data_IF_056833359381
#
_entry.id   IF_056833359381
#
_cell.length_a   1.000
_cell.length_b   1.000
_cell.length_c   1.000
_cell.angle_alpha   90.00
_cell.angle_beta   90.00
_cell.angle_gamma   90.00
#
_symmetry.space_group_name_H-M   'P 1'
#
loop_
_entity.id
_entity.type
_entity.pdbx_description
1 polymer ?
#
# COMPACT_ATOMS: atom_id res chain seq x y z
N UNK A 1 -18.99 -0.19 -3.52
CA UNK A 1 -17.97 -0.38 -2.77
C UNK A 1 -18.01 0.72 -1.70
N UNK A 2 -18.01 0.78 -0.28
CA UNK A 2 -18.12 1.77 0.30
C UNK A 2 -16.36 2.24 0.59
N UNK A 3 -16.38 3.45 0.22
CA UNK A 3 -15.23 4.09 0.09
C UNK A 3 -14.59 4.45 1.51
N UNK A 4 -14.16 4.41 2.26
CA UNK A 4 -14.19 4.32 3.76
C UNK A 4 -12.47 4.91 3.65
N UNK A 5 -12.28 6.13 3.57
CA UNK A 5 -10.68 6.78 3.67
C UNK A 5 -9.87 5.90 5.25
N UNK A 6 -11.12 5.80 6.27
CA UNK A 6 -10.26 5.53 7.55
C UNK A 6 -9.75 3.84 7.83
N UNK A 7 -11.07 3.25 7.08
CA UNK A 7 -10.28 2.01 6.91
C UNK A 7 -9.58 1.58 6.07
N UNK A 8 -9.18 2.42 5.07
CA UNK A 8 -8.06 1.83 4.05
C UNK A 8 -6.70 3.16 4.85
N UNK A 9 -6.80 3.69 5.39
CA UNK A 9 -5.90 3.65 6.86
C UNK A 9 -5.23 3.12 7.78
N UNK A 10 -6.17 2.51 8.62
CA UNK A 10 -6.01 1.34 9.27
C UNK A 10 -5.59 0.03 8.61
N UNK A 11 -5.70 -0.27 7.45
CA UNK A 11 -5.58 -1.34 6.50
C UNK A 11 -3.81 -1.29 5.98
N UNK A 12 -3.52 0.19 5.35
CA UNK A 12 -2.24 0.63 5.21
C UNK A 12 -1.20 0.40 6.09
N UNK A 13 -1.40 1.27 7.30
CA UNK A 13 -0.90 0.67 8.56
C UNK A 13 -0.75 -0.81 8.94
N UNK A 14 -1.11 -1.47 8.87
CA UNK A 14 -1.11 -3.10 9.53
C UNK A 14 0.15 -3.48 8.07
N UNK A 15 -0.63 -3.78 7.27
CA UNK A 15 0.03 -4.03 6.42
C UNK A 15 1.73 -3.67 5.80
N UNK A 16 1.91 -2.05 6.45
CA UNK A 16 3.00 -1.47 6.34
C UNK A 16 3.75 -2.19 7.01
N UNK A 17 3.63 -2.47 8.67
CA UNK A 17 4.19 -2.83 9.55
C UNK A 17 4.83 -4.34 9.64
N UNK A 18 3.83 -5.44 8.93
CA UNK A 18 4.15 -6.51 8.22
C UNK A 18 4.66 -6.80 7.08
N UNK A 19 4.72 -5.74 6.27
CA UNK A 19 5.56 -5.75 5.28
C UNK A 19 7.33 -5.49 5.57
N UNK A 20 7.30 -4.37 6.53
CA UNK A 20 8.66 -4.16 6.96
C UNK A 20 9.32 -5.05 7.68
N UNK A 21 8.98 -5.65 8.86
CA UNK A 21 9.11 -6.87 9.30
C UNK A 21 10.28 -8.01 8.46
N UNK A 22 8.98 -8.14 7.45
CA UNK A 22 9.44 -9.31 6.24
C UNK A 22 10.41 -8.68 5.51
N UNK A 23 11.27 -7.80 5.54
CA UNK A 23 11.96 -6.98 4.40
C UNK A 23 11.30 -6.16 3.26
N UNK A 24 10.12 -6.65 2.92
CA UNK A 24 9.37 -6.12 1.70
C UNK A 24 9.63 -4.37 1.71
N UNK A 25 10.37 -4.08 1.44
CA UNK A 25 10.75 -2.56 1.45
C UNK A 25 9.76 -2.11 0.46
N UNK A 26 9.62 -2.52 -1.26
CA UNK A 26 8.74 -1.39 -2.11
C UNK A 26 7.12 -1.65 -1.61
N UNK A 27 6.75 -2.98 -0.81
CA UNK A 27 5.53 -2.88 -0.35
C UNK A 27 5.06 -1.91 1.02
N UNK A 28 6.29 -2.29 1.37
CA UNK A 28 6.28 -0.91 2.75
C UNK A 28 5.78 0.20 2.53
N UNK A 29 6.75 0.90 1.20
CA UNK A 29 6.53 2.16 1.03
C UNK A 29 5.41 2.62 0.48
N UNK A 30 4.55 1.75 -0.57
CA UNK A 30 3.25 1.72 -1.30
C UNK A 30 2.31 1.52 -0.13
N UNK A 31 2.66 0.91 0.92
CA UNK A 31 1.75 0.77 2.34
C UNK A 31 1.68 2.26 3.33
N UNK A 32 2.87 2.78 3.10
CA UNK A 32 3.11 4.19 4.17
C UNK A 32 2.15 4.99 2.74
N UNK A 33 2.31 5.05 1.78
CA UNK A 33 1.44 6.55 0.74
C UNK A 33 0.15 5.76 0.92
N UNK A 34 -0.38 4.58 0.70
CA UNK A 34 -2.10 4.22 0.65
C UNK A 34 -2.48 4.82 2.61
N UNK A 35 -1.62 4.74 3.73
CA UNK A 35 -1.77 5.15 5.09
C UNK A 35 -1.94 6.70 4.58
N UNK A 36 -1.28 7.46 4.27
CA UNK A 36 -1.32 8.98 4.58
C UNK A 36 -2.06 9.17 3.26
N UNK A 37 -2.91 8.89 1.87
CA UNK A 37 -3.67 8.94 1.52
C UNK A 37 -5.14 8.77 1.83
N UNK A 38 -4.93 8.10 2.98
CA UNK A 38 -6.28 7.41 3.55
C UNK A 38 -6.34 8.39 4.93
N UNK A 39 -5.40 8.81 5.32
CA UNK A 39 -5.67 10.15 6.05
C UNK A 39 -5.87 11.27 5.47
N UNK A 40 -6.32 11.45 4.21
CA UNK A 40 -6.70 12.38 3.25
C UNK A 40 -5.62 13.48 2.86
N UNK A 41 -4.65 13.13 2.97
CA UNK A 41 -3.01 13.26 2.75
C UNK A 41 -2.49 13.09 1.43
N UNK A 42 -1.38 13.87 0.76
CA UNK A 42 -0.51 13.15 -0.40
C UNK A 42 0.27 12.61 -0.28
N UNK A 43 0.39 11.49 -1.11
CA UNK A 43 1.50 10.30 -0.71
C UNK A 43 2.78 10.47 0.24
N UNK A 44 3.38 12.01 0.24
CA UNK A 44 4.36 11.93 0.80
C UNK A 44 3.66 12.50 2.69
N UNK A 45 2.52 12.94 2.99
CA UNK A 45 1.94 12.95 4.04
C UNK A 45 1.73 14.12 4.80
N UNK A 46 2.31 14.95 3.61
CA UNK A 46 2.87 16.59 4.46
C UNK A 46 1.51 17.50 3.33
N UNK A 47 0.96 17.66 2.77
CA UNK A 47 -0.50 18.07 2.34
C UNK A 47 -1.69 17.56 1.90
N UNK A 48 -2.49 18.43 2.62
CA UNK A 48 -3.74 17.74 2.66
C UNK A 48 -3.99 17.74 1.25
N UNK A 49 -4.93 16.39 0.88
CA UNK A 49 -5.68 16.38 -0.60
C UNK A 49 -6.99 17.31 -0.55
N UNK A 50 -7.11 17.77 -2.03
CA UNK A 50 -8.16 19.01 -1.70
C UNK A 50 -9.39 18.08 -1.55
N UNK A 51 -9.59 16.85 -1.86
CA UNK A 51 -11.06 16.42 -1.27
C UNK A 51 -10.99 14.62 -1.58
N UNK A 52 -11.71 14.05 -0.93
CA UNK A 52 -11.79 12.64 -0.71
C UNK A 52 -11.70 11.86 -2.00
N UNK A 53 -12.13 12.29 -3.37
CA UNK A 53 -12.37 11.20 -4.70
C UNK A 53 -10.65 11.47 -4.80
N UNK A 54 -9.64 12.44 -4.81
CA UNK A 54 -8.44 12.50 -5.40
C UNK A 54 -7.66 11.53 -4.40
N UNK A 55 -8.15 11.44 -3.19
CA UNK A 55 -7.43 10.62 -2.08
C UNK A 55 -7.58 9.14 -2.64
N UNK A 56 -8.98 8.70 -2.76
CA UNK A 56 -9.33 7.58 -3.59
C UNK A 56 -9.19 7.15 -5.13
N UNK A 57 -8.97 7.74 -6.20
CA UNK A 57 -8.29 7.75 -7.37
C UNK A 57 -6.40 7.46 -6.88
N UNK A 58 -5.99 8.09 -6.53
CA UNK A 58 -4.56 7.30 -5.74
C UNK A 58 -4.08 6.47 -5.16
N UNK A 59 -5.17 6.54 -4.21
CA UNK A 59 -5.15 5.15 -3.41
C UNK A 59 -5.19 3.71 -4.92
N UNK A 60 -6.14 3.77 -5.28
CA UNK A 60 -6.72 3.11 -6.58
C UNK A 60 -5.06 3.11 -7.51
N UNK A 61 -4.61 4.04 -8.04
CA UNK A 61 -3.57 3.91 -8.56
C UNK A 61 -2.44 3.28 -7.92
N UNK A 62 -1.84 3.73 -6.61
CA UNK A 62 -0.80 2.73 -5.91
C UNK A 62 -0.86 1.85 -5.41
N UNK A 63 -2.32 0.92 -5.31
CA UNK A 63 -2.60 -0.51 -5.45
C UNK A 63 -2.13 -1.23 -6.36
N UNK A 64 -2.70 -0.76 -7.57
CA UNK A 64 -2.46 -1.27 -8.96
C UNK A 64 -1.06 -1.51 -9.63
N UNK A 65 -0.30 -0.35 -8.62
CA UNK A 65 1.27 -0.57 -8.54
C UNK A 65 1.76 -1.46 -8.06
N UNK A 66 1.55 -1.66 -6.42
CA UNK A 66 1.74 -2.70 -5.77
C UNK A 66 1.17 -3.69 -5.64
N UNK A 67 0.53 -4.25 -6.69
CA UNK A 67 -0.14 -5.25 -6.97
C UNK A 67 1.41 -5.91 -7.49
N UNK A 68 1.76 -5.40 -8.51
CA UNK A 68 3.14 -5.77 -9.36
C UNK A 68 4.10 -5.91 -7.91
N UNK A 69 4.31 -5.02 -7.73
CA UNK A 69 5.53 -5.88 -6.66
C UNK A 69 5.23 -6.59 -5.27
N UNK A 70 4.37 -7.06 -4.86
CA UNK A 70 3.81 -8.02 -4.08
C UNK A 70 3.91 -9.25 -4.98
N UNK A 71 3.70 -9.08 -5.93
CA UNK A 71 3.94 -10.08 -6.82
C UNK A 71 4.99 -11.22 -7.38
N UNK A 72 5.58 -9.83 -7.82
CA UNK A 72 7.30 -10.18 -7.59
C UNK A 72 7.87 -10.61 -6.13
N UNK A 73 7.46 -10.37 -5.19
CA UNK A 73 7.75 -10.22 -3.66
C UNK A 73 7.12 -11.81 -3.65
N UNK A 74 6.17 -12.59 -4.21
CA UNK A 74 5.82 -13.56 -3.97
C UNK A 74 6.72 -14.68 -4.30
N UNK A 75 6.70 -14.41 -5.83
CA UNK A 75 7.36 -15.20 -6.88
C UNK A 75 9.25 -15.32 -6.00
N UNK A 76 9.62 -14.35 -5.76
CA UNK A 76 11.07 -14.39 -4.94
C UNK A 76 10.99 -15.42 -3.64
N UNK A 77 10.08 -15.16 -3.15
CA UNK A 77 9.51 -15.95 -1.34
C UNK A 77 9.29 -17.13 -2.04
N UNK A 78 8.26 -17.61 -2.60
CA UNK A 78 8.30 -18.81 -3.19
C UNK A 78 9.86 -19.83 -3.65
N UNK A 79 10.69 -18.81 -4.71
CA UNK A 79 11.41 -19.26 -5.47
C UNK A 79 12.25 -19.65 -4.01
N UNK A 80 12.60 -18.87 -3.03
CA UNK A 80 13.59 -19.01 -1.89
C UNK A 80 13.51 -20.04 -1.33
N UNK A 81 11.74 -20.54 -0.77
CA UNK A 81 11.41 -21.89 0.27
C UNK A 81 11.33 -22.37 -0.93
N UNK A 82 11.65 -22.91 -2.20
CA UNK A 82 11.35 -24.24 -2.96
C UNK A 82 10.27 -24.82 -3.36
N UNK A 83 8.89 -23.43 -3.10
CA UNK A 83 7.66 -24.13 -3.64
C UNK A 83 7.64 -23.81 -5.05
N UNK A 84 6.71 -24.04 -5.56
CA UNK A 84 6.70 -23.72 -6.98
C UNK A 84 5.65 -22.59 -7.32
N UNK A 85 6.47 -21.71 -8.48
CA UNK A 85 5.80 -20.81 -8.58
C UNK A 85 4.65 -21.25 -9.56
#
# INVERSE_FOLDING_TARGET
KEKDLYKIYQLGHFLKGSSATLGLTKVKEACEKIQNLGAGKDESGTVNEPNKEISLGNIEKTLNETEKDYKDAVVRLKRFYGEKV
#
